data_IF_201298425313
#
_entry.id   IF_201298425313
#
_cell.length_a   1.000
_cell.length_b   1.000
_cell.length_c   1.000
_cell.angle_alpha   90.00
_cell.angle_beta   90.00
_cell.angle_gamma   90.00
#
_symmetry.space_group_name_H-M   'P 1'
#
loop_
_entity.id
_entity.type
_entity.pdbx_description
1 polymer ?
#
# COMPACT_ATOMS: atom_id res chain seq x y z
N UNK A 1 1.82 -0.16 -24.07
CA UNK A 1 1.33 -0.58 -22.95
C UNK A 1 1.93 -0.16 -21.81
N UNK A 2 1.23 0.93 -20.97
CA UNK A 2 1.40 1.32 -19.46
C UNK A 2 2.26 0.19 -18.71
N UNK A 3 3.50 0.34 -18.46
CA UNK A 3 3.95 -0.75 -18.10
C UNK A 3 3.46 -0.89 -16.29
N UNK A 4 3.43 -1.95 -15.96
CA UNK A 4 3.25 -2.26 -14.39
C UNK A 4 3.93 -1.07 -13.71
N UNK A 5 5.19 -0.98 -13.79
CA UNK A 5 6.31 -0.21 -13.08
C UNK A 5 5.72 1.26 -13.29
N UNK A 6 5.35 1.74 -14.31
CA UNK A 6 4.39 3.18 -14.58
C UNK A 6 3.52 3.10 -13.50
N UNK A 7 2.63 2.30 -13.90
CA UNK A 7 1.41 2.23 -12.97
C UNK A 7 1.66 2.38 -11.37
N UNK A 8 2.44 1.94 -11.12
CA UNK A 8 3.12 1.68 -9.20
C UNK A 8 3.81 3.01 -9.22
N UNK A 9 4.26 3.38 -10.33
CA UNK A 9 4.74 4.89 -10.08
C UNK A 9 3.69 6.02 -9.78
N UNK A 10 2.51 5.89 -10.77
CA UNK A 10 1.81 6.77 -10.41
C UNK A 10 0.65 6.58 -9.66
N UNK A 11 0.64 5.19 -8.82
CA UNK A 11 -0.31 5.36 -7.79
C UNK A 11 0.69 6.04 -6.53
N UNK A 12 2.03 5.45 -6.61
CA UNK A 12 2.45 6.08 -5.37
C UNK A 12 3.16 7.44 -5.18
N UNK A 13 2.68 8.18 -6.61
CA UNK A 13 2.86 9.46 -6.39
C UNK A 13 1.48 10.35 -5.88
N UNK A 14 -0.07 9.50 -6.80
CA UNK A 14 -1.13 10.02 -6.18
C UNK A 14 -1.57 9.74 -4.79
N UNK A 15 -1.00 9.27 -4.07
CA UNK A 15 -1.02 8.43 -2.87
C UNK A 15 -0.12 9.21 -1.92
N UNK A 16 1.12 9.81 -2.20
CA UNK A 16 2.08 10.95 -1.95
C UNK A 16 1.40 12.30 -1.84
N UNK A 17 1.22 12.25 -3.10
CA UNK A 17 0.44 13.77 -2.80
C UNK A 17 -1.10 13.95 -2.05
N UNK A 18 -2.10 12.82 -1.93
CA UNK A 18 -3.15 12.91 -1.28
C UNK A 18 -2.25 12.98 0.44
N UNK A 19 -1.79 12.38 0.65
CA UNK A 19 -0.97 12.53 2.14
C UNK A 19 -0.15 13.76 2.47
N UNK A 20 -0.06 14.26 1.50
CA UNK A 20 0.50 16.04 1.58
C UNK A 20 -0.54 16.76 1.76
N UNK A 21 -1.27 16.68 0.91
CA UNK A 21 -2.26 17.05 1.00
C UNK A 21 -3.22 17.39 2.21
N UNK A 22 -3.70 16.07 3.18
CA UNK A 22 -4.07 16.24 4.13
C UNK A 22 -3.13 16.64 5.35
N UNK A 23 -1.68 16.10 5.04
CA UNK A 23 -1.11 17.04 6.24
C UNK A 23 -0.50 18.07 6.23
N UNK A 24 -1.39 18.85 5.12
CA UNK A 24 -1.01 20.53 5.29
C UNK A 24 -2.34 21.46 5.84
N UNK A 25 -3.25 20.52 5.69
CA UNK A 25 -4.78 20.66 5.76
C UNK A 25 -5.20 21.43 6.82
N UNK A 26 -5.52 22.73 7.33
CA UNK A 26 -5.74 23.71 8.30
C UNK A 26 -6.50 22.52 9.32
N UNK A 27 -6.66 22.56 10.75
CA UNK A 27 -7.56 21.90 11.60
C UNK A 27 -9.29 22.13 11.09
N UNK A 28 -9.43 23.43 10.90
CA UNK A 28 -11.04 23.13 10.19
C UNK A 28 -11.34 22.67 9.19
N UNK A 29 -10.47 22.16 7.98
CA UNK A 29 -10.52 21.09 7.56
C UNK A 29 -10.40 19.93 7.47
N UNK A 30 -9.97 19.31 8.60
CA UNK A 30 -10.00 18.33 9.26
C UNK A 30 -10.77 17.60 9.14
N UNK A 31 -11.49 16.37 8.89
CA UNK A 31 -12.91 15.86 9.18
C UNK A 31 -12.49 14.30 9.54
N UNK A 32 -13.07 14.31 11.07
CA UNK A 32 -12.54 12.87 11.95
C UNK A 32 -13.02 12.14 10.97
N UNK A 33 -12.10 10.37 10.96
CA UNK A 33 -12.65 9.50 10.15
C UNK A 33 -14.25 8.81 11.49
N UNK A 34 -14.46 7.79 9.97
CA UNK A 34 -15.72 7.35 11.13
C UNK A 34 -15.87 6.91 12.01
N UNK A 35 -16.78 6.14 12.38
CA UNK A 35 -16.56 5.22 13.81
C UNK A 35 -16.08 4.15 13.02
N UNK A 36 -15.20 3.26 13.45
CA UNK A 36 -14.30 1.90 12.64
C UNK A 36 -13.17 2.16 11.72
N UNK A 37 -13.13 3.60 11.30
CA UNK A 37 -12.47 4.09 10.07
C UNK A 37 -10.76 4.34 10.46
N UNK A 38 -10.15 4.08 9.74
CA UNK A 38 -8.67 4.69 10.25
C UNK A 38 -8.30 6.36 9.98
N UNK A 39 -7.71 6.88 10.68
CA UNK A 39 -7.18 8.19 10.73
C UNK A 39 -6.13 8.07 9.63
N UNK A 40 -5.40 9.25 9.13
CA UNK A 40 -4.42 9.08 8.26
C UNK A 40 -3.23 8.43 8.37
N UNK A 41 -2.91 8.51 9.57
CA UNK A 41 -1.56 7.33 9.90
C UNK A 41 -1.83 5.86 9.91
N UNK A 42 -2.73 5.87 10.80
CA UNK A 42 -3.71 4.46 10.42
C UNK A 42 -3.48 3.96 8.82
N UNK A 43 -3.91 5.00 8.01
CA UNK A 43 -3.98 4.96 6.66
C UNK A 43 -2.60 4.53 6.14
N UNK A 44 -1.76 5.06 6.11
CA UNK A 44 -0.04 5.69 5.82
C UNK A 44 0.34 4.21 6.55
N UNK A 45 0.14 3.94 7.72
CA UNK A 45 0.85 2.31 8.33
C UNK A 45 0.39 1.69 7.54
N UNK A 46 -0.90 0.77 6.99
CA UNK A 46 -1.48 0.24 6.65
C UNK A 46 -1.03 0.12 5.18
N UNK A 47 -0.63 0.86 4.15
CA UNK A 47 -0.22 1.20 3.18
C UNK A 47 1.17 0.87 3.31
N UNK A 48 2.24 1.41 4.11
CA UNK A 48 3.88 0.72 4.08
C UNK A 48 3.81 -0.79 4.68
N UNK A 49 2.54 -1.26 5.24
CA UNK A 49 3.24 -2.53 5.66
C UNK A 49 2.53 -3.45 4.33
N UNK A 50 1.09 -3.26 3.50
CA UNK A 50 0.69 -4.24 2.34
C UNK A 50 1.75 -3.79 1.25
N UNK A 51 2.62 -2.41 0.83
CA UNK A 51 4.04 -2.53 0.15
C UNK A 51 5.27 -3.39 0.75
N UNK A 52 5.30 -4.10 1.97
CA UNK A 52 6.06 -4.47 2.66
C UNK A 52 5.38 -6.12 2.15
N UNK A 53 5.10 -6.66 2.32
CA UNK A 53 4.58 -7.73 1.91
C UNK A 53 4.51 -8.12 0.64
N UNK A 54 4.05 -6.90 -0.27
CA UNK A 54 4.52 -7.17 -1.23
C UNK A 54 6.00 -7.40 -2.10
N UNK A 55 6.32 -6.47 -1.81
CA UNK A 55 7.55 -6.26 -1.34
C UNK A 55 8.73 -7.93 -1.16
N UNK A 56 7.93 -7.94 -0.13
CA UNK A 56 8.55 -9.15 -0.19
C UNK A 56 8.55 -10.72 -0.57
N UNK A 57 7.47 -10.75 -1.10
CA UNK A 57 6.54 -11.38 -2.18
C UNK A 57 7.71 -11.58 -3.38
N UNK A 58 7.72 -10.19 -3.61
CA UNK A 58 8.41 -10.11 -4.81
C UNK A 58 10.08 -10.58 -4.73
N UNK A 59 10.86 -9.46 -3.87
CA UNK A 59 11.67 -10.35 -3.37
C UNK A 59 11.89 -11.64 -3.14
N UNK A 60 11.36 -12.42 -2.76
CA UNK A 60 11.60 -13.69 -2.69
C UNK A 60 11.10 -14.68 -3.85
N UNK A 61 10.30 -14.39 -4.84
CA UNK A 61 10.54 -15.16 -5.77
C UNK A 61 11.30 -14.61 -7.01
N UNK A 62 11.68 -13.36 -6.76
CA UNK A 62 13.14 -12.84 -7.61
C UNK A 62 14.38 -13.55 -6.99
N UNK A 63 14.35 -13.98 -5.84
CA UNK A 63 15.30 -15.23 -5.68
C UNK A 63 15.40 -16.33 -5.75
N UNK A 64 14.35 -17.16 -6.40
CA UNK A 64 13.51 -18.46 -6.46
C UNK A 64 13.37 -19.16 -5.55
N UNK A 65 12.52 -18.60 -4.35
CA UNK A 65 12.47 -19.02 -3.07
C UNK A 65 10.94 -18.48 -3.35
N UNK A 66 10.42 -20.07 -2.74
CA UNK A 66 8.60 -19.54 -2.23
C UNK A 66 7.93 -18.68 -1.32
N UNK A 67 7.06 -17.66 -1.72
CA UNK A 67 6.72 -16.40 -1.34
C UNK A 67 5.40 -16.97 -0.40
N UNK A 68 4.77 -15.92 0.10
CA UNK A 68 3.47 -15.85 0.79
C UNK A 68 3.26 -14.60 0.65
N UNK A 69 1.73 -14.20 0.84
CA UNK A 69 1.17 -12.95 0.71
C UNK A 69 0.07 -12.71 1.53
N UNK A 70 0.25 -12.20 2.86
CA UNK A 70 -0.62 -12.28 3.90
C UNK A 70 -1.04 -10.90 4.66
N UNK A 71 -2.34 -10.31 4.57
CA UNK A 71 -2.09 -8.44 4.95
C UNK A 71 -2.97 -8.77 6.03
N UNK A 72 -3.52 -9.59 6.61
CA UNK A 72 -3.84 -9.51 8.36
C UNK A 72 -3.36 -8.27 8.94
N UNK A 73 -1.65 -8.80 9.08
CA UNK A 73 -1.24 -7.57 9.40
C UNK A 73 -0.84 -5.97 9.04
N UNK A 74 -1.58 -6.19 8.09
CA UNK A 74 -1.49 -4.36 7.95
C UNK A 74 -3.33 -4.20 8.22
N UNK A 75 -3.93 -5.04 8.76
CA UNK A 75 -5.27 -4.98 8.79
C UNK A 75 -5.63 -4.15 10.30
N UNK A 76 -4.67 -4.73 11.32
CA UNK A 76 -4.88 -4.87 13.37
C UNK A 76 -4.24 -3.12 13.41
N UNK A 77 -5.40 -2.58 14.48
CA UNK A 77 -5.07 -1.11 15.01
C UNK A 77 -3.61 -1.25 15.45
N UNK A 78 -3.69 -2.31 16.46
CA UNK A 78 -2.33 -2.37 17.47
C UNK A 78 -1.48 -1.90 16.34
N UNK A 79 -1.17 -3.13 15.58
CA UNK A 79 0.08 -3.18 14.80
C UNK A 79 -0.19 -2.20 14.04
N UNK A 80 -0.71 -1.12 13.26
CA UNK A 80 -1.03 0.21 12.59
C UNK A 80 -0.30 1.02 13.50
N UNK A 81 -0.79 1.36 14.77
CA UNK A 81 -0.66 2.12 15.46
C UNK A 81 0.89 1.90 16.17
N UNK A 82 1.32 1.24 16.40
CA UNK A 82 2.84 0.16 16.69
C UNK A 82 3.53 1.04 15.77
N UNK A 83 3.11 0.74 14.43
CA UNK A 83 3.91 1.57 12.99
C UNK A 83 4.17 2.24 13.22
N UNK A 84 3.53 3.85 13.51
CA UNK A 84 3.04 5.06 13.57
C UNK A 84 4.30 5.33 14.48
N UNK A 85 4.37 5.13 15.79
CA UNK A 85 5.07 5.30 17.11
C UNK A 85 6.51 5.42 16.55
N UNK A 86 7.14 3.95 15.82
CA UNK A 86 7.98 3.38 15.97
C UNK A 86 8.62 4.26 14.26
N UNK A 87 8.08 4.53 13.50
CA UNK A 87 7.75 5.76 12.52
C UNK A 87 8.13 6.89 12.58
N UNK A 88 7.91 7.47 13.96
CA UNK A 88 7.94 9.09 14.22
C UNK A 88 6.73 9.62 13.59
N UNK A 89 5.64 8.64 13.37
CA UNK A 89 4.91 9.36 13.27
C UNK A 89 4.47 10.02 11.04
N UNK A 90 3.19 10.47 10.97
CA UNK A 90 2.77 10.56 9.19
C UNK A 90 4.51 10.97 8.38
N UNK A 91 5.14 11.57 9.25
CA UNK A 91 6.42 12.04 8.15
C UNK A 91 7.30 11.19 8.03
N UNK A 92 7.62 10.46 9.03
CA UNK A 92 8.71 9.15 8.75
C UNK A 92 7.72 7.89 8.16
N UNK A 93 6.75 7.49 8.29
CA UNK A 93 5.33 6.75 7.42
C UNK A 93 5.89 6.89 5.81
N UNK A 94 5.77 8.42 5.33
CA UNK A 94 5.33 8.76 4.15
C UNK A 94 7.46 8.58 3.47
N UNK A 95 8.15 9.07 4.41
CA UNK A 95 9.45 8.43 3.78
C UNK A 95 9.83 6.88 3.54
N UNK A 96 9.28 6.43 4.19
CA UNK A 96 9.24 4.78 4.47
C UNK A 96 8.31 4.37 3.30
N UNK A 97 7.36 4.64 2.96
CA UNK A 97 6.57 4.98 2.33
C UNK A 97 7.19 4.87 0.36
N UNK A 98 7.69 5.74 0.74
CA UNK A 98 8.19 6.29 -0.24
C UNK A 98 9.89 5.49 -0.90
N UNK A 99 10.53 5.05 -0.22
CA UNK A 99 11.42 4.12 -0.09
C UNK A 99 10.89 2.88 -0.72
N UNK A 100 9.74 2.20 -0.05
CA UNK A 100 9.63 1.17 -0.46
C UNK A 100 8.77 0.85 -1.96
N UNK A 101 8.24 1.56 -2.30
CA UNK A 101 7.79 1.74 -3.56
C UNK A 101 9.03 2.27 -4.55
N UNK A 102 10.14 2.87 -4.19
CA UNK A 102 11.06 2.96 -5.24
C UNK A 102 11.69 1.65 -5.47
N UNK A 103 12.04 1.14 -4.13
CA UNK A 103 12.52 -0.58 -4.29
C UNK A 103 11.40 -1.35 -5.01
N UNK A 104 10.48 -1.51 -4.69
CA UNK A 104 9.52 -2.08 -5.18
C UNK A 104 9.08 -1.82 -6.81
N UNK A 105 9.34 -0.61 -7.56
CA UNK A 105 9.52 -0.10 -8.59
C UNK A 105 10.77 -0.81 -9.36
N UNK A 106 11.98 -0.87 -8.87
CA UNK A 106 13.35 -0.95 -9.29
C UNK A 106 13.68 -2.65 -9.36
N UNK A 107 12.61 -3.34 -8.64
CA UNK A 107 12.74 -5.05 -9.11
C UNK A 107 11.95 -5.36 -9.54
N UNK A 108 10.35 -4.80 -10.04
CA UNK A 108 9.79 -4.80 -11.11
C UNK A 108 10.18 -4.26 -12.68
N UNK A 109 10.50 -3.32 -12.51
CA UNK A 109 10.80 -2.56 -13.99
C UNK A 109 12.37 -3.36 -14.86
N UNK A 110 13.17 -3.52 -13.27
CA UNK A 110 14.89 -4.24 -13.47
C UNK A 110 14.28 -5.86 -14.62
N UNK A 111 15.26 -6.55 -14.59
CA UNK A 111 15.83 -7.63 -14.80
C UNK A 111 15.36 -8.33 -14.18
N UNK A 112 15.01 -8.61 -13.06
CA UNK A 112 14.64 -9.67 -11.58
C UNK A 112 13.28 -10.09 -12.35
N UNK A 113 11.87 -9.91 -12.73
CA UNK A 113 11.00 -10.47 -13.00
C UNK A 113 11.03 -10.58 -14.51
N UNK A 114 11.04 -11.47 -14.99
CA UNK A 114 10.15 -12.14 -16.25
C UNK A 114 8.78 -12.63 -15.89
N UNK A 115 8.80 -13.44 -17.59
CA UNK A 115 7.38 -13.70 -17.57
C UNK A 115 6.97 -14.80 -16.08
N UNK A 116 7.89 -16.04 -16.28
CA UNK A 116 8.30 -16.91 -15.44
C UNK A 116 7.87 -16.45 -13.83
N UNK A 117 8.75 -15.69 -13.68
CA UNK A 117 8.54 -14.96 -11.38
C UNK A 117 6.73 -14.26 -11.55
N UNK A 118 6.49 -13.36 -12.73
CA UNK A 118 4.92 -13.03 -13.16
C UNK A 118 4.13 -13.78 -12.78
N UNK A 119 4.27 -14.88 -13.04
CA UNK A 119 3.05 -15.94 -13.58
C UNK A 119 3.32 -16.81 -12.17
N UNK A 120 4.15 -16.97 -11.14
CA UNK A 120 4.42 -17.63 -10.24
C UNK A 120 3.26 -17.46 -9.28
N UNK A 121 2.84 -18.62 -9.16
CA UNK A 121 1.53 -18.75 -7.81
C UNK A 121 2.44 -18.61 -6.37
N UNK A 122 1.31 -17.35 -5.46
CA UNK A 122 1.86 -17.20 -4.68
C UNK A 122 0.95 -17.51 -3.79
N UNK A 123 0.49 -18.22 -2.21
CA UNK A 123 -0.64 -18.24 -1.32
C UNK A 123 -0.72 -17.09 -0.63
N UNK A 124 -1.82 -16.71 -1.05
CA UNK A 124 -2.08 -14.64 -0.70
C UNK A 124 -3.75 -15.65 -0.08
N UNK A 125 -3.67 -14.96 1.35
CA UNK A 125 -4.59 -14.36 2.38
C UNK A 125 -5.20 -13.11 2.37
N UNK A 126 -6.05 -12.28 1.96
CA UNK A 126 -6.74 -11.45 1.57
C UNK A 126 -7.72 -10.85 2.67
N UNK A 127 -7.66 -10.02 3.81
CA UNK A 127 -8.82 -9.80 4.35
C UNK A 127 -9.19 -8.27 4.44
N UNK A 128 -10.06 -7.80 4.42
CA UNK A 128 -10.74 -6.25 4.24
C UNK A 128 -11.66 -6.21 5.11
N UNK A 129 -12.14 -5.04 6.14
CA UNK A 129 -13.19 -5.00 7.18
C UNK A 129 -13.44 -6.19 8.14
N UNK A 130 -12.34 -6.94 8.19
CA UNK A 130 -12.68 -8.47 8.95
C UNK A 130 -13.18 -9.64 7.98
N UNK A 131 -13.03 -9.36 6.85
CA UNK A 131 -13.91 -10.22 6.22
C UNK A 131 -13.10 -11.01 5.05
N UNK A 132 -12.87 -12.31 5.07
CA UNK A 132 -12.13 -13.11 4.57
C UNK A 132 -12.67 -12.40 2.61
N UNK A 133 -11.31 -11.89 1.86
CA UNK A 133 -11.67 -11.46 0.42
C UNK A 133 -11.46 -12.29 -0.44
N UNK A 134 -9.97 -13.22 0.01
CA UNK A 134 -9.28 -14.25 -1.30
C UNK A 134 -8.48 -14.77 -0.02
N UNK A 135 -8.73 -16.36 -0.21
CA UNK A 135 -7.79 -17.53 0.22
C UNK A 135 -7.18 -18.50 -0.95
N UNK A 136 -6.68 -17.91 -1.47
CA UNK A 136 -5.84 -19.60 -3.00
C UNK A 136 -4.70 -18.56 -3.50
N UNK A 137 -4.37 -19.58 -3.74
CA UNK A 137 -2.57 -18.89 -4.89
C UNK A 137 -3.28 -18.01 -5.49
N UNK A 138 -2.70 -16.86 -5.88
CA UNK A 138 -2.58 -15.69 -6.68
C UNK A 138 -1.11 -15.39 -7.64
N UNK A 139 -1.39 -15.31 -9.26
CA UNK A 139 0.03 -15.06 -9.54
C UNK A 139 0.78 -13.46 -8.81
N UNK A 140 2.08 -13.52 -8.89
CA UNK A 140 2.76 -12.73 -8.11
C UNK A 140 2.46 -11.08 -9.13
N UNK A 141 2.49 -10.54 -10.62
CA UNK A 141 2.05 -10.09 -11.22
C UNK A 141 0.46 -9.42 -11.11
N UNK A 142 -0.23 -10.40 -10.17
CA UNK A 142 -1.84 -9.90 -10.04
C UNK A 142 -1.63 -9.31 -8.93
N UNK A 143 -0.84 -9.73 -7.99
CA UNK A 143 -1.19 -9.06 -6.37
C UNK A 143 -0.09 -7.53 -6.83
N UNK A 144 1.04 -7.23 -7.88
CA UNK A 144 1.01 -6.51 -8.00
C UNK A 144 0.22 -5.20 -8.69
N UNK A 145 0.36 -5.80 -9.65
CA UNK A 145 -1.04 -4.95 -10.82
C UNK A 145 -2.30 -4.47 -9.61
N UNK A 146 -3.26 -5.27 -8.65
CA UNK A 146 -3.99 -5.01 -7.26
C UNK A 146 -2.96 -4.11 -6.47
N UNK A 147 -1.78 -3.62 -6.15
CA UNK A 147 -1.74 -2.77 -5.67
C UNK A 147 -1.68 -1.80 -5.91
N UNK A 148 -1.24 -1.59 -7.51
CA UNK A 148 -0.79 -0.41 -8.49
C UNK A 148 -2.05 0.25 -8.63
N UNK A 149 -3.64 -0.76 -8.75
CA UNK A 149 -4.52 -0.62 -9.51
C UNK A 149 -5.85 -0.32 -8.59
N UNK A 150 -5.89 -0.94 -7.53
CA UNK A 150 -7.07 -0.73 -6.26
C UNK A 150 -6.16 -0.35 -5.16
N UNK A 151 -5.15 -1.04 -4.27
CA UNK A 151 -5.07 -0.77 -2.86
C UNK A 151 -4.69 0.64 -2.90
N UNK A 152 -3.35 0.81 -3.54
CA UNK A 152 -2.72 2.28 -3.03
C UNK A 152 -3.61 3.35 -3.43
N UNK A 153 -4.40 3.59 -4.99
CA UNK A 153 -5.46 4.37 -5.08
C UNK A 153 -6.89 4.46 -4.33
N UNK A 154 -7.05 3.32 -3.58
CA UNK A 154 -7.71 3.11 -2.85
C UNK A 154 -8.08 4.08 -1.86
N UNK A 155 -6.97 3.90 -1.34
CA UNK A 155 -5.97 4.95 0.52
C UNK A 155 -5.79 5.90 -0.10
N UNK A 156 -5.48 6.03 -1.22
CA UNK A 156 -5.11 8.05 -1.73
C UNK A 156 -6.71 8.80 -1.61
N UNK A 157 -7.60 7.84 -2.16
CA UNK A 157 -9.12 8.50 -1.74
C UNK A 157 -9.67 8.35 -0.32
N UNK A 158 -9.28 7.49 0.24
CA UNK A 158 -9.80 7.19 1.52
C UNK A 158 -8.93 8.52 2.74
N UNK A 159 -7.49 8.96 2.39
CA UNK A 159 -6.90 10.09 2.75
C UNK A 159 -7.99 11.45 2.15
N UNK A 160 -8.19 11.49 1.34
CA UNK A 160 -8.91 12.86 0.78
C UNK A 160 -10.11 12.91 1.52
N UNK A 161 -10.83 11.88 1.92
CA UNK A 161 -12.30 11.70 2.98
C UNK A 161 -11.70 12.67 3.79
N UNK A 162 -10.47 12.36 4.31
CA UNK A 162 -10.32 12.85 5.37
C UNK A 162 -10.04 14.91 5.52
N UNK A 163 -10.85 15.04 4.78
CA UNK A 163 -10.82 16.82 4.49
C UNK A 163 -11.88 17.27 3.95
N UNK A 164 -12.55 18.61 4.53
CA UNK A 164 -13.27 19.02 3.42
C UNK A 164 -13.13 19.64 2.16
N UNK A 165 -13.99 19.68 0.74
CA UNK A 165 -14.01 20.45 -0.35
C UNK A 165 -14.12 21.87 0.37
N UNK A 166 -12.92 22.75 0.78
CA UNK A 166 -13.22 23.86 -0.16
C UNK A 166 -13.46 24.41 -0.63
N UNK A 167 -14.78 24.34 -1.31
CA UNK A 167 -15.52 24.86 -2.62
C UNK A 167 -16.43 25.72 -1.77
N UNK A 168 -15.62 27.36 -1.88
CA UNK A 168 -16.63 28.44 -1.70
C UNK A 168 -16.52 29.40 -2.13
#
# INVERSE_FOLDING_TARGET
>A
MNSTANALLEAYRAFEDAAQTVSSAAEAERVAPAAGEWDAEQILAHVSLVTAATLGAVSAVAAGVNATYDNRVAQDTWTLDRLVERAGGGAGLRERIRLQAQALRALVDGAALGETELATPVPTLLVSHGKLMLDQPVPLGEIVTGLAAMEVPGHARQLLALRTDTAS
#
